data_IF_405715928893
#
_entry.id   IF_405715928893
#
_cell.length_a   1.000
_cell.length_b   1.000
_cell.length_c   1.000
_cell.angle_alpha   90.00
_cell.angle_beta   90.00
_cell.angle_gamma   90.00
#
_symmetry.space_group_name_H-M   'P 1'
#
loop_
_entity.id
_entity.type
_entity.pdbx_description
1 polymer ?
#
# COMPACT_ATOMS: atom_id res chain seq x y z
N UNK A 1 4.72 10.88 0.96
CA UNK A 1 4.10 9.72 0.36
C UNK A 1 4.46 10.20 -1.53
N UNK A 2 4.76 11.32 -2.16
CA UNK A 2 4.63 11.32 -3.28
C UNK A 2 5.93 10.43 -4.33
N UNK A 3 6.85 10.59 -2.87
CA UNK A 3 8.35 9.66 -3.65
C UNK A 3 7.80 7.94 -3.39
N UNK A 4 6.90 7.53 -2.75
CA UNK A 4 6.39 6.40 -2.81
C UNK A 4 5.65 5.75 -4.17
N UNK A 5 4.76 6.80 -4.66
CA UNK A 5 3.69 6.98 -5.74
C UNK A 5 5.38 7.15 -6.85
N UNK A 6 5.94 8.02 -6.40
CA UNK A 6 6.62 7.74 -8.16
C UNK A 6 7.92 6.90 -8.14
N UNK A 7 8.22 6.35 -6.93
CA UNK A 7 8.97 4.80 -7.35
C UNK A 7 8.19 4.22 -7.89
N UNK A 8 6.84 3.60 -7.55
CA UNK A 8 5.78 2.43 -7.88
C UNK A 8 5.81 3.05 -9.80
N UNK A 9 5.71 4.35 -9.76
CA UNK A 9 5.42 4.69 -11.43
C UNK A 9 6.74 4.34 -12.03
N UNK A 10 7.66 4.47 -11.81
CA UNK A 10 9.17 4.14 -11.85
C UNK A 10 9.17 2.88 -12.73
N UNK A 11 8.85 1.63 -11.59
CA UNK A 11 8.97 0.23 -11.37
C UNK A 11 7.63 -0.07 -12.60
N UNK A 12 6.54 0.52 -12.53
CA UNK A 12 5.66 -0.05 -13.79
C UNK A 12 6.08 0.43 -15.46
N UNK A 13 7.10 1.13 -15.38
CA UNK A 13 7.61 1.57 -16.75
C UNK A 13 8.68 0.38 -16.67
N UNK A 14 9.43 -0.48 -15.67
CA UNK A 14 10.65 -1.15 -15.62
C UNK A 14 9.75 -2.17 -16.17
N UNK A 15 8.48 -2.93 -15.60
CA UNK A 15 7.64 -4.37 -15.74
C UNK A 15 7.29 -3.95 -16.64
N UNK A 16 6.89 -2.69 -17.79
CA UNK A 16 6.40 -2.58 -19.04
C UNK A 16 7.37 -3.20 -20.16
N UNK A 17 8.77 -3.22 -19.84
CA UNK A 17 9.98 -3.39 -20.54
C UNK A 17 10.47 -2.41 -20.74
N UNK A 18 10.44 -0.73 -20.81
CA UNK A 18 11.29 0.07 -20.82
C UNK A 18 12.68 -0.12 -20.09
N UNK A 19 13.27 -0.39 -21.12
CA UNK A 19 15.32 -0.84 -20.63
C UNK A 19 15.92 1.08 -20.69
N UNK A 20 15.28 1.85 -21.35
CA UNK A 20 16.34 2.86 -21.62
C UNK A 20 15.74 4.45 -21.02
N UNK A 21 15.68 4.03 -19.65
CA UNK A 21 14.51 4.58 -18.81
C UNK A 21 15.94 5.74 -17.77
N UNK A 22 16.18 6.84 -17.67
CA UNK A 22 16.78 7.99 -17.23
C UNK A 22 16.09 8.17 -15.83
N UNK A 23 16.45 7.26 -14.86
CA UNK A 23 15.11 7.19 -13.75
C UNK A 23 15.25 8.29 -12.79
N UNK A 24 15.99 9.24 -12.51
CA UNK A 24 16.10 10.10 -11.89
C UNK A 24 15.50 11.47 -12.45
N UNK A 25 15.41 12.21 -13.63
CA UNK A 25 14.40 12.57 -14.15
C UNK A 25 13.11 12.07 -14.36
N UNK A 26 12.70 10.79 -14.66
CA UNK A 26 11.84 10.15 -14.47
C UNK A 26 10.91 10.04 -13.06
N UNK A 27 11.77 9.56 -12.21
CA UNK A 27 11.24 10.04 -10.52
C UNK A 27 11.23 11.53 -10.41
N UNK A 28 11.94 12.01 -10.61
CA UNK A 28 11.20 13.52 -10.23
C UNK A 28 9.89 14.21 -11.34
N UNK A 29 9.90 13.67 -12.17
CA UNK A 29 8.59 14.03 -13.00
C UNK A 29 7.33 13.07 -12.49
N UNK A 30 7.53 11.87 -12.04
CA UNK A 30 6.31 11.65 -11.32
C UNK A 30 6.07 12.37 -10.04
N UNK A 31 7.29 12.44 -8.99
CA UNK A 31 6.81 13.07 -7.73
C UNK A 31 6.17 14.48 -7.62
N UNK A 32 6.81 15.27 -8.64
CA UNK A 32 6.42 16.27 -9.08
C UNK A 32 4.29 16.53 -9.67
N UNK A 33 4.46 15.53 -10.98
CA UNK A 33 2.36 15.37 -10.63
C UNK A 33 2.08 15.31 -9.91
N UNK A 34 2.37 14.25 -9.33
CA UNK A 34 1.19 13.41 -8.35
C UNK A 34 1.09 14.01 -6.63
N UNK A 35 2.36 14.52 -6.78
CA UNK A 35 2.98 15.80 -5.06
C UNK A 35 1.78 16.12 -4.18
N UNK A 36 0.72 17.00 -5.18
CA UNK A 36 -0.44 17.66 -4.30
C UNK A 36 -1.91 16.18 -3.74
N UNK A 37 -1.95 15.32 -5.35
CA UNK A 37 -2.70 13.61 -4.84
C UNK A 37 -2.27 12.90 -4.02
N UNK A 38 -1.16 12.43 -3.83
CA UNK A 38 -0.41 11.80 -2.90
C UNK A 38 -0.45 11.66 -1.44
N UNK A 39 -0.14 13.40 -1.28
CA UNK A 39 -0.17 13.42 -0.13
C UNK A 39 -2.16 13.90 0.35
N UNK A 40 -2.60 14.36 -0.33
CA UNK A 40 -4.21 14.26 0.27
C UNK A 40 -4.92 13.25 0.57
N UNK A 41 -4.29 12.13 -0.46
CA UNK A 41 -4.55 10.36 0.02
C UNK A 41 -4.30 10.20 1.26
N UNK A 42 -2.67 10.81 1.58
CA UNK A 42 -2.16 9.64 2.52
C UNK A 42 -2.88 10.57 4.10
N UNK A 43 -3.22 11.93 3.40
CA UNK A 43 -3.86 12.41 4.80
C UNK A 43 -5.42 11.76 5.25
N UNK A 44 -5.75 11.23 4.44
CA UNK A 44 -7.30 10.78 4.94
C UNK A 44 -7.13 9.36 5.22
N UNK A 45 -6.08 8.78 4.92
CA UNK A 45 -5.32 7.38 5.31
C UNK A 45 -4.85 7.84 6.67
N UNK A 46 -4.41 8.91 7.13
CA UNK A 46 -3.41 9.11 8.22
C UNK A 46 -4.58 9.20 9.14
N UNK A 47 -5.73 10.17 9.17
CA UNK A 47 -6.79 10.08 9.46
C UNK A 47 -7.49 8.93 9.87
N UNK A 48 -7.97 8.05 9.22
CA UNK A 48 -8.22 6.93 9.36
C UNK A 48 -7.64 5.99 10.45
N UNK A 49 -6.10 6.22 10.20
CA UNK A 49 -5.54 5.29 11.09
C UNK A 49 -5.41 6.22 12.83
N UNK A 50 -5.56 6.93 12.57
CA UNK A 50 -5.64 7.89 13.79
C UNK A 50 -6.43 7.17 14.62
N UNK A 51 -7.92 7.03 13.89
CA UNK A 51 -9.35 7.08 14.24
C UNK A 51 -9.23 5.41 15.09
N UNK A 52 -8.47 4.62 14.15
CA UNK A 52 -8.37 2.72 14.72
C UNK A 52 -7.22 3.14 15.85
N UNK A 53 -6.55 3.69 16.02
CA UNK A 53 -5.45 3.96 17.25
C UNK A 53 -6.44 4.44 18.05
N UNK A 54 -6.97 5.62 18.04
CA UNK A 54 -7.69 6.05 18.76
C UNK A 54 -8.49 4.39 19.95
N UNK A 55 -8.99 3.92 18.65
CA UNK A 55 -10.59 3.10 19.27
C UNK A 55 -9.72 2.03 19.83
N UNK A 56 -8.57 1.68 19.36
CA UNK A 56 -7.58 0.74 20.28
C UNK A 56 -7.26 1.27 21.84
N UNK A 57 -6.57 2.24 21.61
CA UNK A 57 -6.15 2.85 23.05
C UNK A 57 -7.46 2.80 24.21
N UNK A 58 -8.68 3.47 23.38
CA UNK A 58 -9.89 3.42 24.79
C UNK A 58 -10.58 2.49 25.08
N UNK A 59 -10.50 1.28 24.02
CA UNK A 59 -10.73 -0.27 24.42
C UNK A 59 -11.15 -0.60 25.68
N UNK A 60 -10.20 -0.85 26.94
CA UNK A 60 -10.31 -0.61 28.19
C UNK A 60 -11.19 0.47 29.19
N UNK A 61 -11.36 1.39 28.44
CA UNK A 61 -12.26 2.76 29.39
C UNK A 61 -13.08 2.74 28.83
N UNK A 62 -13.88 2.17 27.29
CA UNK A 62 -15.08 1.93 27.58
C UNK A 62 -15.89 0.67 27.15
N UNK A 63 -15.19 -0.53 27.58
CA UNK A 63 -16.06 -1.52 27.56
C UNK A 63 -15.42 -2.69 28.52
N UNK A 64 -16.71 -3.59 29.09
CA UNK A 64 -16.50 -4.57 29.88
C UNK A 64 -15.18 -5.35 29.08
N UNK A 65 -14.57 -5.94 30.62
CA UNK A 65 -12.97 -6.86 30.50
C UNK A 65 -13.69 -8.43 28.89
N UNK A 66 -15.17 -8.84 29.66
CA UNK A 66 -15.32 -9.82 28.91
C UNK A 66 -15.77 -9.66 27.56
N UNK A 67 -15.80 -8.45 26.72
CA UNK A 67 -15.70 -8.33 25.40
C UNK A 67 -14.60 -7.21 24.76
N UNK A 68 -13.63 -7.23 25.59
CA UNK A 68 -12.17 -6.54 24.70
C UNK A 68 -11.73 -7.67 23.59
N UNK A 69 -11.95 -8.87 24.29
CA UNK A 69 -10.89 -9.76 23.01
C UNK A 69 -11.97 -9.81 21.85
N UNK A 70 -13.28 -9.49 21.73
CA UNK A 70 -14.18 -9.24 20.45
C UNK A 70 -14.15 -7.91 19.77
N UNK A 71 -13.38 -6.79 20.36
CA UNK A 71 -13.59 -5.76 20.28
C UNK A 71 -12.04 -5.62 19.30
N UNK A 72 -11.40 -6.18 19.99
CA UNK A 72 -9.32 -5.46 19.73
C UNK A 72 -9.19 -6.74 18.76
N UNK A 73 -10.45 -8.07 18.00
CA UNK A 73 -10.23 -8.72 17.21
C UNK A 73 -10.94 -7.53 15.95
N UNK A 74 -11.98 -7.57 16.12
CA UNK A 74 -12.61 -6.46 15.47
C UNK A 74 -11.58 -5.06 14.73
N UNK A 75 -11.20 -4.20 15.49
CA UNK A 75 -10.50 -3.65 15.58
C UNK A 75 -8.83 -4.03 14.74
N UNK A 76 -8.49 -4.89 14.85
CA UNK A 76 -7.30 -5.59 14.68
C UNK A 76 -7.72 -6.12 12.64
N UNK A 77 -8.91 -6.88 12.23
CA UNK A 77 -9.15 -6.66 11.18
C UNK A 77 -9.31 -5.74 10.26
N UNK A 78 -10.26 -4.61 10.60
CA UNK A 78 -10.51 -3.09 10.48
C UNK A 78 -8.86 -2.80 9.85
N UNK A 79 -7.71 -2.82 11.45
CA UNK A 79 -6.39 -2.29 10.81
C UNK A 79 -6.15 -2.92 9.56
N UNK A 80 -5.70 -4.23 9.24
CA UNK A 80 -5.62 -5.28 8.04
C UNK A 80 -5.86 -4.67 7.11
N UNK A 81 -7.18 -4.71 6.69
CA UNK A 81 -8.20 -4.15 6.06
C UNK A 81 -7.62 -2.50 4.81
N UNK A 82 -8.09 -2.15 6.33
CA UNK A 82 -7.22 -0.60 5.94
C UNK A 82 -5.74 -0.26 5.48
N UNK A 83 -4.66 -0.92 5.89
CA UNK A 83 -3.56 -1.22 6.08
C UNK A 83 -3.20 -1.82 4.57
N UNK A 84 -3.53 -2.98 4.37
CA UNK A 84 -3.48 -3.66 2.78
C UNK A 84 -4.06 -2.65 1.53
N UNK A 85 -5.27 -1.64 2.42
CA UNK A 85 -5.81 -0.90 1.29
C UNK A 85 -4.79 0.72 0.88
N UNK A 86 -4.07 0.56 2.00
CA UNK A 86 -2.94 1.85 1.72
C UNK A 86 -2.12 1.37 1.29
N UNK A 87 -1.75 0.00 1.31
CA UNK A 87 -0.16 -0.49 0.83
C UNK A 87 -0.57 -0.76 -1.02
N UNK A 88 -1.89 -1.01 -1.43
CA UNK A 88 -2.14 -1.40 -2.69
C UNK A 88 -2.93 0.08 -3.08
N UNK A 89 -2.71 1.04 -2.66
CA UNK A 89 -3.39 2.38 -3.35
C UNK A 89 -2.21 2.86 -4.16
N UNK A 90 -0.74 2.67 -3.42
CA UNK A 90 0.54 2.95 -4.51
C UNK A 90 0.55 2.23 -5.62
N UNK A 91 0.22 1.05 -5.75
CA UNK A 91 0.25 0.78 -7.24
C UNK A 91 -1.14 0.96 -8.21
N UNK A 92 -1.78 1.11 -7.65
CA UNK A 92 -3.27 1.91 -8.42
C UNK A 92 -2.99 3.21 -9.00
N UNK A 93 -2.53 4.14 -7.96
CA UNK A 93 -2.47 5.30 -8.25
C UNK A 93 -0.91 5.65 -9.72
N UNK A 94 0.17 4.37 -9.05
CA UNK A 94 0.98 4.36 -10.46
C UNK A 94 0.68 3.81 -11.22
N UNK A 95 -0.62 3.00 -11.39
CA UNK A 95 -0.86 2.87 -12.82
C UNK A 95 -2.15 3.60 -13.30
N UNK A 96 -3.38 3.62 -12.66
CA UNK A 96 -4.16 4.74 -13.42
C UNK A 96 -4.03 6.11 -13.23
N UNK A 97 -5.12 6.77 -13.66
CA UNK A 97 -5.45 8.05 -13.83
C UNK A 97 -6.89 8.65 -13.35
N UNK A 98 -7.71 8.35 -11.73
CA UNK A 98 -8.27 8.60 -11.58
C UNK A 98 -8.75 9.98 -10.63
N UNK A 99 -9.80 10.15 -10.17
CA UNK A 99 -10.43 11.19 -9.01
C UNK A 99 -9.68 10.46 -8.30
N UNK A 100 -9.50 11.51 -6.40
CA UNK A 100 -9.22 11.31 -5.53
C UNK A 100 -9.45 10.22 -4.78
N UNK A 101 -10.86 10.15 -4.60
CA UNK A 101 -11.67 9.17 -4.07
C UNK A 101 -11.66 8.07 -4.44
N UNK A 102 -11.42 8.39 -6.08
CA UNK A 102 -11.69 6.34 -6.62
C UNK A 102 -10.41 5.69 -5.95
N UNK A 103 -9.59 6.46 -6.43
CA UNK A 103 -8.19 5.27 -5.50
C UNK A 103 -8.50 4.57 -4.53
N UNK A 104 -9.22 5.16 -3.73
CA UNK A 104 -9.41 4.45 -2.28
C UNK A 104 -10.25 3.82 -2.58
N UNK A 105 -11.18 3.77 -2.96
CA UNK A 105 -12.34 2.98 -3.37
C UNK A 105 -11.95 1.46 -4.08
N UNK A 106 -11.00 1.74 -5.07
CA UNK A 106 -10.61 0.37 -5.71
C UNK A 106 -9.32 -0.20 -5.21
N UNK A 107 -8.78 0.71 -4.07
CA UNK A 107 -8.00 -0.17 -3.30
C UNK A 107 -8.33 -0.89 -1.97
N UNK A 108 -9.65 -0.38 -1.57
CA UNK A 108 -10.32 -1.13 -0.93
C UNK A 108 -11.37 -2.60 -1.48
N UNK A 109 -11.29 -2.03 -2.42
CA UNK A 109 -12.16 -3.08 -3.15
C UNK A 109 -11.49 -4.52 -3.75
N UNK A 110 -9.95 -4.38 -3.98
CA UNK A 110 -9.46 -4.93 -4.26
C UNK A 110 -9.27 -6.04 -3.16
N UNK A 111 -8.89 -5.37 -1.66
CA UNK A 111 -8.89 -6.25 -0.59
C UNK A 111 -9.42 -7.43 -0.87
N UNK A 112 -10.90 -7.05 -0.75
CA UNK A 112 -12.13 -8.10 -0.65
C UNK A 112 -12.67 -8.78 -1.70
N UNK A 113 -11.77 -8.56 -3.34
CA UNK A 113 -12.36 -8.60 -4.38
C UNK A 113 -11.17 -10.09 -4.60
N UNK A 114 -10.35 -9.96 -4.34
CA UNK A 114 -8.96 -10.73 -4.55
C UNK A 114 -7.98 -11.50 -3.30
N UNK A 115 -9.11 -11.86 -2.45
CA UNK A 115 -8.81 -12.53 -0.50
C UNK A 115 -6.68 -12.85 -0.71
N UNK A 116 -7.03 -14.18 -1.70
CA UNK A 116 -5.97 -15.07 -2.08
C UNK A 116 -4.46 -13.79 -2.55
N UNK A 117 -4.95 -12.98 -3.02
CA UNK A 117 -3.78 -12.05 -3.35
C UNK A 117 -3.40 -11.17 -2.52
N UNK A 118 -4.11 -10.67 -1.37
CA UNK A 118 -3.86 -9.91 -0.34
C UNK A 118 -2.97 -10.92 0.60
N UNK A 119 -3.17 -11.94 0.51
CA UNK A 119 -2.87 -12.91 1.68
C UNK A 119 -1.46 -12.99 1.34
N UNK A 120 -1.14 -13.65 0.53
CA UNK A 120 0.27 -13.28 -0.78
C UNK A 120 1.05 -12.45 -0.36
N UNK A 121 0.50 -10.91 -0.54
CA UNK A 121 1.06 -9.89 -0.36
C UNK A 121 1.77 -9.50 1.14
N UNK A 122 0.59 -9.87 2.04
CA UNK A 122 1.00 -10.23 3.63
C UNK A 122 2.05 -10.73 3.78
N UNK A 123 1.97 -11.90 3.22
CA UNK A 123 3.11 -12.89 3.64
C UNK A 123 4.86 -12.47 3.38
N UNK A 124 4.09 -11.76 1.89
CA UNK A 124 5.40 -10.94 1.11
C UNK A 124 6.21 -9.81 2.41
N UNK A 125 5.33 -8.81 2.94
CA UNK A 125 5.36 -8.11 4.08
C UNK A 125 6.11 -8.27 5.03
N UNK A 126 5.53 -9.57 5.94
CA UNK A 126 6.52 -10.08 6.88
C UNK A 126 7.22 -10.32 6.42
N UNK A 127 7.46 -11.41 5.72
CA UNK A 127 8.92 -11.99 5.35
C UNK A 127 9.88 -10.65 5.24
N UNK A 128 10.07 -9.95 4.24
CA UNK A 128 10.67 -8.73 4.26
C UNK A 128 10.72 -7.56 5.70
N UNK A 129 9.64 -7.71 6.88
CA UNK A 129 9.92 -7.33 7.74
C UNK A 129 10.41 -7.94 8.55
N UNK A 130 10.70 -9.60 8.30
CA UNK A 130 11.85 -10.13 9.34
C UNK A 130 13.44 -9.93 8.40
N UNK A 131 13.23 -10.11 7.14
CA UNK A 131 14.83 -9.54 6.93
C UNK A 131 15.40 -8.30 6.98
N UNK A 132 14.43 -6.84 7.52
CA UNK A 132 14.46 -5.96 8.09
C UNK A 132 15.45 -6.30 9.44
N UNK A 133 14.57 -6.70 10.18
CA UNK A 133 15.22 -6.81 11.65
C UNK A 133 15.92 -7.52 11.46
N UNK A 134 16.18 -9.12 11.14
CA UNK A 134 17.49 -9.77 11.26
C UNK A 134 18.64 -9.46 10.23
N UNK A 135 18.65 -9.08 9.09
CA UNK A 135 19.68 -8.91 8.23
C UNK A 135 19.48 -7.32 7.64
N UNK A 136 19.39 -6.24 8.33
CA UNK A 136 19.57 -5.40 8.32
C UNK A 136 20.38 -4.61 7.33
N UNK A 137 21.68 -4.86 7.44
CA UNK A 137 22.97 -4.80 6.18
C UNK A 137 21.94 -5.09 4.51
N UNK A 138 21.70 -5.90 4.63
CA UNK A 138 20.71 -6.72 3.24
C UNK A 138 19.68 -5.63 3.13
N UNK A 139 18.70 -5.17 3.70
CA UNK A 139 17.59 -4.63 3.98
C UNK A 139 18.47 -2.95 3.29
N UNK A 140 19.06 -2.55 3.67
CA UNK A 140 19.77 -1.42 3.46
C UNK A 140 20.50 -1.10 1.44
N UNK A 141 21.09 -2.09 1.77
CA UNK A 141 21.53 -2.38 -0.04
C UNK A 141 19.46 -3.03 -0.85
N UNK A 142 19.22 -3.67 -0.67
CA UNK A 142 17.82 -3.57 -0.97
C UNK A 142 16.61 -2.47 -1.33
N UNK A 143 16.51 -2.26 -0.17
CA UNK A 143 15.82 -0.56 0.22
C UNK A 143 14.34 -1.32 0.38
N UNK A 144 13.72 0.44 0.05
CA UNK A 144 11.76 0.11 -0.34
C UNK A 144 11.96 -0.37 -1.80
N UNK A 145 12.67 -0.39 -2.72
CA UNK A 145 12.71 -0.92 -4.14
C UNK A 145 12.02 -2.10 -3.89
N UNK A 146 12.46 -2.94 -3.56
CA UNK A 146 11.73 -4.69 -3.70
C UNK A 146 10.78 -4.77 -3.28
N UNK A 147 10.35 -4.31 -2.22
CA UNK A 147 8.55 -4.04 -1.85
C UNK A 147 7.81 -4.09 -2.89
N UNK A 148 8.12 -2.39 -3.27
CA UNK A 148 6.87 -2.37 -4.54
C UNK A 148 6.95 -2.60 -5.47
N UNK A 149 8.69 -3.55 -6.00
CA UNK A 149 8.11 -4.40 -7.28
C UNK A 149 7.46 -5.54 -7.21
N UNK A 150 7.66 -5.89 -6.08
CA UNK A 150 6.81 -7.19 -6.34
C UNK A 150 5.38 -6.99 -5.72
N UNK A 151 4.64 -5.83 -4.72
CA UNK A 151 3.68 -5.27 -4.42
C UNK A 151 2.92 -4.86 -6.01
N UNK A 152 3.70 -4.06 -6.84
CA UNK A 152 3.21 -3.98 -7.93
C UNK A 152 3.31 -5.00 -9.32
N UNK A 153 4.07 -5.45 -8.88
CA UNK A 153 4.46 -6.49 -9.91
C UNK A 153 3.14 -7.69 -9.50
N UNK A 154 2.70 -7.97 -8.61
CA UNK A 154 1.26 -8.62 -8.29
C UNK A 154 0.47 -8.02 -8.60
N UNK A 155 -0.01 -6.65 -8.46
CA UNK A 155 -0.72 -5.93 -8.84
C UNK A 155 -0.91 -5.71 -10.48
N UNK A 156 -0.01 -5.50 -10.69
CA UNK A 156 0.16 -5.36 -12.08
C UNK A 156 -0.85 -6.92 -13.47
N UNK A 157 -0.31 -7.79 -12.65
CA UNK A 157 -1.34 -8.98 -13.42
C UNK A 157 -2.67 -9.11 -13.34
N UNK A 158 -3.09 -8.35 -12.32
CA UNK A 158 -4.60 -7.99 -12.52
C UNK A 158 -5.13 -6.78 -12.88
N UNK A 159 -4.19 -5.81 -12.99
CA UNK A 159 -4.22 -4.84 -13.73
C UNK A 159 -4.59 -4.92 -15.44
N UNK A 160 -3.62 -5.23 -15.83
CA UNK A 160 -3.57 -6.12 -17.21
C UNK A 160 -4.93 -6.84 -17.59
N UNK A 161 -5.36 -7.50 -16.89
CA UNK A 161 -6.15 -8.52 -16.80
C UNK A 161 -7.74 -7.84 -17.30
N UNK A 162 -8.16 -6.31 -16.13
CA UNK A 162 -9.31 -5.82 -16.46
C UNK A 162 -8.66 -4.75 -17.67
N UNK A 163 -7.48 -4.05 -17.84
CA UNK A 163 -7.35 -3.20 -19.25
C UNK A 163 -7.85 -4.76 -20.30
N UNK A 164 -7.90 -5.66 -20.61
CA UNK A 164 -8.73 -6.19 -21.99
C UNK A 164 -9.90 -6.70 -21.73
N UNK A 165 -10.43 -6.00 -21.08
CA UNK A 165 -12.18 -6.69 -20.67
C UNK A 165 -12.57 -5.01 -21.03
#
# INVERSE_FOLDING_TARGET
MPATVALFAVIRQWIKGEKDLRLISLFWRYYKADFFRANLIWLIYLAVFYVIYVNYMFVEFYYAEDIHFYIYSVIFVAFIVIFMSFVNVFSIMAHYKMKTIQYIKVALGMVFSKPLHTIIQIIWLLVYYIVFIELPKVFLVLGVSVIAFVLLGTNYRIFIKYDQK
#
